data_IF_785349756434
#
_entry.id   IF_785349756434
#
_cell.length_a   1.000
_cell.length_b   1.000
_cell.length_c   1.000
_cell.angle_alpha   90.00
_cell.angle_beta   90.00
_cell.angle_gamma   90.00
#
_symmetry.space_group_name_H-M   'P 1'
#
loop_
_entity.id
_entity.type
_entity.pdbx_description
1 polymer ?
#
# COMPACT_ATOMS: atom_id res chain seq x y z
N UNK A 1 11.84 8.46 -9.02
CA UNK A 1 10.67 8.43 -8.29
C UNK A 1 11.45 9.22 -6.89
N UNK A 2 10.37 9.15 -6.38
CA UNK A 2 10.18 9.65 -4.91
C UNK A 2 10.53 8.84 -3.83
N UNK A 3 10.74 8.52 -2.56
CA UNK A 3 10.70 7.29 -1.49
C UNK A 3 10.26 8.29 0.10
N UNK A 4 8.78 7.14 0.27
CA UNK A 4 8.20 7.47 1.20
C UNK A 4 7.87 6.60 2.54
N UNK A 5 7.72 7.49 3.62
CA UNK A 5 7.60 6.57 4.59
C UNK A 5 6.58 5.56 5.11
N UNK A 6 6.20 4.60 5.27
CA UNK A 6 5.23 4.60 6.19
C UNK A 6 4.51 5.02 7.03
N UNK A 7 3.35 4.53 7.38
CA UNK A 7 2.47 5.62 8.70
C UNK A 7 3.51 5.37 9.69
N UNK A 8 3.41 6.27 10.27
CA UNK A 8 4.26 6.97 11.18
C UNK A 8 5.70 5.51 11.43
N UNK A 9 6.53 5.61 10.14
CA UNK A 9 7.67 5.24 10.07
C UNK A 9 8.69 5.93 10.89
N UNK A 10 8.74 7.01 10.74
CA UNK A 10 10.07 8.13 11.79
C UNK A 10 9.92 7.47 13.44
N UNK A 11 8.37 7.81 13.60
CA UNK A 11 8.08 7.71 14.91
C UNK A 11 8.90 6.19 15.59
N UNK A 12 8.33 5.07 14.91
CA UNK A 12 9.04 4.17 15.41
C UNK A 12 10.16 3.48 15.32
N UNK A 13 11.20 4.70 14.73
CA UNK A 13 12.67 4.72 14.58
C UNK A 13 13.66 4.62 16.12
N UNK A 14 12.50 5.35 17.30
CA UNK A 14 13.04 4.83 18.68
C UNK A 14 12.22 3.92 19.21
N UNK A 15 12.74 3.85 20.55
CA UNK A 15 11.66 3.10 21.44
C UNK A 15 11.93 3.81 23.22
N UNK A 16 10.37 4.05 23.65
CA UNK A 16 9.11 3.88 22.69
C UNK A 16 9.35 4.45 21.42
N UNK A 17 8.04 4.28 20.47
CA UNK A 17 8.02 4.97 18.92
C UNK A 17 7.72 6.47 19.77
N UNK A 18 8.10 7.64 19.13
CA UNK A 18 7.96 8.93 19.04
C UNK A 18 9.04 9.44 20.45
N UNK A 19 9.55 8.69 21.42
CA UNK A 19 10.73 8.88 22.33
C UNK A 19 11.20 10.41 22.07
N UNK A 20 12.09 10.27 20.91
CA UNK A 20 12.23 11.63 20.24
C UNK A 20 12.28 11.69 18.61
N UNK A 21 11.50 12.60 18.59
CA UNK A 21 10.97 12.69 17.09
C UNK A 21 11.72 13.27 16.90
N UNK A 22 12.53 14.64 17.13
CA UNK A 22 13.66 15.11 16.67
C UNK A 22 14.66 14.38 15.48
N UNK A 23 15.27 13.72 16.54
CA UNK A 23 16.09 12.35 15.62
C UNK A 23 15.74 11.85 14.85
N UNK A 24 14.37 11.08 14.84
CA UNK A 24 13.83 10.19 13.79
C UNK A 24 13.68 11.11 12.51
N UNK A 25 13.15 12.34 12.69
CA UNK A 25 13.24 13.14 11.24
C UNK A 25 14.49 13.77 10.63
N UNK A 26 15.65 13.80 11.51
CA UNK A 26 16.81 13.91 10.82
C UNK A 26 17.26 12.41 10.55
N UNK A 27 16.98 11.42 10.88
CA UNK A 27 17.70 10.02 10.25
C UNK A 27 16.83 9.88 9.28
N UNK A 28 15.51 10.03 9.20
CA UNK A 28 14.72 9.80 8.20
C UNK A 28 14.95 10.49 6.91
N UNK A 29 15.32 11.85 7.12
CA UNK A 29 15.21 12.48 5.87
C UNK A 29 17.01 12.57 5.54
N UNK A 30 17.70 12.17 6.24
CA UNK A 30 19.04 11.81 5.94
C UNK A 30 19.73 10.20 5.57
N UNK A 31 19.00 9.74 5.47
CA UNK A 31 18.67 8.57 4.72
C UNK A 31 18.10 8.33 4.06
N UNK A 32 17.53 9.51 2.92
CA UNK A 32 16.96 9.41 2.08
C UNK A 32 15.30 9.65 1.97
N UNK A 33 14.63 9.58 2.99
CA UNK A 33 13.05 9.28 2.87
C UNK A 33 12.58 11.29 2.12
N UNK A 34 12.34 10.85 0.71
CA UNK A 34 11.49 12.36 0.37
C UNK A 34 10.58 12.89 0.77
N UNK A 35 9.13 11.79 1.47
CA UNK A 35 7.82 12.21 1.74
C UNK A 35 7.61 11.48 2.96
N UNK A 36 7.20 12.35 3.61
CA UNK A 36 7.01 11.59 5.07
C UNK A 36 4.96 11.64 5.27
N UNK A 37 4.99 10.39 5.89
CA UNK A 37 3.58 10.03 5.81
C UNK A 37 3.38 10.46 7.69
N UNK A 38 3.10 11.44 7.81
CA UNK A 38 2.49 11.76 8.95
C UNK A 38 1.09 12.17 8.83
N UNK A 39 0.34 11.13 9.25
CA UNK A 39 -1.06 11.29 9.61
C UNK A 39 -1.54 11.91 10.21
N UNK A 40 -1.60 12.27 11.22
CA UNK A 40 -1.80 13.43 12.22
C UNK A 40 -1.39 14.64 12.66
N UNK A 41 0.13 14.57 13.38
CA UNK A 41 0.72 16.02 13.43
C UNK A 41 1.79 16.73 12.96
N UNK A 42 1.23 16.93 11.79
CA UNK A 42 2.10 17.54 10.79
C UNK A 42 2.53 18.67 10.87
N UNK A 43 1.72 19.89 11.80
CA UNK A 43 2.80 20.85 12.58
C UNK A 43 3.84 20.64 13.46
N UNK A 44 4.06 19.56 14.64
CA UNK A 44 5.28 19.35 14.59
C UNK A 44 6.72 18.52 14.07
N UNK A 45 5.73 17.75 12.81
CA UNK A 45 7.43 17.51 11.26
C UNK A 45 7.54 18.98 10.65
N UNK A 46 6.81 19.49 10.79
CA UNK A 46 7.02 21.10 10.12
C UNK A 46 7.89 21.89 10.86
N UNK A 47 7.62 21.99 12.28
CA UNK A 47 8.17 22.59 12.71
C UNK A 47 9.80 22.29 13.42
N UNK A 48 10.07 20.62 13.28
CA UNK A 48 11.17 20.05 13.70
C UNK A 48 12.10 20.33 12.57
N UNK A 49 11.78 19.79 11.27
CA UNK A 49 12.37 20.15 10.05
C UNK A 49 12.95 21.48 10.16
N UNK A 50 11.87 22.36 9.62
CA UNK A 50 12.29 23.86 9.42
C UNK A 50 13.46 24.01 10.71
N UNK A 51 13.17 23.70 11.59
CA UNK A 51 14.12 23.73 12.57
C UNK A 51 15.91 23.05 12.06
N UNK A 52 15.52 21.95 12.06
CA UNK A 52 16.66 21.31 11.21
C UNK A 52 17.48 21.92 10.30
N UNK A 53 16.71 22.62 9.13
CA UNK A 53 17.06 23.13 8.25
C UNK A 53 17.58 24.30 8.19
N UNK A 54 17.18 25.38 9.09
CA UNK A 54 17.46 26.92 9.90
C UNK A 54 19.02 26.61 10.68
N UNK A 55 19.45 25.39 11.05
CA UNK A 55 20.13 25.46 11.86
C UNK A 55 21.20 24.51 11.52
N UNK A 56 21.33 23.93 10.06
CA UNK A 56 22.01 23.48 8.88
C UNK A 56 22.18 21.84 9.68
N UNK A 57 21.36 21.38 10.31
CA UNK A 57 21.32 19.92 10.78
C UNK A 57 21.09 18.86 9.43
N UNK A 58 20.10 19.30 8.81
CA UNK A 58 19.64 19.42 7.42
C UNK A 58 20.14 19.73 6.73
N UNK A 59 21.13 19.51 5.73
CA UNK A 59 21.50 20.34 4.09
C UNK A 59 20.18 21.11 3.27
N UNK A 60 20.29 22.33 3.28
CA UNK A 60 18.97 22.60 1.92
C UNK A 60 19.05 21.49 0.80
N UNK A 61 20.39 21.62 0.52
CA UNK A 61 20.57 20.51 -0.45
C UNK A 61 20.20 18.92 -0.70
N UNK A 62 19.68 18.64 0.23
CA UNK A 62 18.87 17.51 0.64
C UNK A 62 17.25 17.43 0.77
N UNK A 63 16.79 18.73 1.40
CA UNK A 63 15.30 19.65 0.61
C UNK A 63 15.21 19.55 -0.86
N UNK A 64 15.99 20.38 -1.49
CA UNK A 64 16.01 20.32 -2.25
C UNK A 64 16.07 19.29 -3.70
N UNK A 65 16.43 18.26 -3.31
CA UNK A 65 16.66 16.93 -3.92
C UNK A 65 15.25 15.83 -3.79
N UNK A 66 14.96 15.88 -2.38
CA UNK A 66 13.51 15.61 -1.67
C UNK A 66 12.40 16.03 -2.99
N UNK A 67 12.52 17.49 -2.75
CA UNK A 67 11.22 18.60 -3.63
C UNK A 67 10.99 18.03 -4.85
N UNK A 68 12.67 18.43 -5.55
CA UNK A 68 12.61 17.65 -7.20
C UNK A 68 12.32 16.57 -7.47
N UNK A 69 12.43 15.45 -6.37
CA UNK A 69 11.81 14.04 -6.91
C UNK A 69 10.22 14.05 -6.75
N UNK A 70 9.41 14.77 -5.95
CA UNK A 70 8.10 14.44 -5.70
C UNK A 70 7.61 15.71 -6.67
N UNK A 71 8.34 16.84 -7.17
CA UNK A 71 7.68 17.73 -8.45
C UNK A 71 7.79 16.71 -9.77
N UNK A 72 8.69 16.16 -9.67
CA UNK A 72 9.44 15.79 -10.90
C UNK A 72 8.23 14.27 -11.15
N UNK A 73 7.63 13.66 -10.22
CA UNK A 73 6.62 12.81 -10.31
C UNK A 73 5.12 13.65 -10.78
N UNK A 74 5.28 14.42 -10.00
CA UNK A 74 3.79 15.10 -10.27
C UNK A 74 3.72 15.60 -11.42
N UNK A 75 4.88 16.46 -11.85
CA UNK A 75 5.17 17.07 -13.45
C UNK A 75 4.83 15.71 -14.23
N UNK A 76 5.29 14.49 -14.04
CA UNK A 76 5.30 13.29 -15.34
C UNK A 76 4.24 12.65 -14.96
N UNK A 77 3.76 12.49 -14.20
CA UNK A 77 1.49 12.45 -14.26
C UNK A 77 0.64 13.09 -14.92
N UNK A 78 1.88 14.50 -14.79
CA UNK A 78 0.25 15.37 -15.43
C UNK A 78 -0.75 16.35 -14.60
N UNK A 79 -0.48 16.11 -13.13
CA UNK A 79 -1.14 15.95 -12.22
C UNK A 79 -1.53 17.91 -12.13
N UNK A 80 -0.18 18.71 -12.86
CA UNK A 80 -0.74 20.28 -12.74
C UNK A 80 -1.70 20.31 -14.06
N UNK A 81 -1.46 19.78 -14.50
CA UNK A 81 -2.59 20.06 -15.94
C UNK A 81 -4.07 19.65 -15.65
N UNK A 82 -3.91 17.91 -14.78
CA UNK A 82 -5.30 17.81 -14.21
C UNK A 82 -5.80 17.28 -12.89
N UNK A 83 -5.43 18.17 -12.09
CA UNK A 83 -5.69 18.30 -10.44
C UNK A 83 -6.66 18.07 -9.74
N UNK A 84 -7.90 18.02 -10.59
CA UNK A 84 -9.15 17.55 -10.22
C UNK A 84 -9.46 16.02 -10.87
N UNK A 85 -10.48 15.25 -9.97
CA UNK A 85 -11.00 14.36 -10.28
C UNK A 85 -11.51 14.07 -11.40
N UNK A 86 -11.73 13.39 -12.50
CA UNK A 86 -12.60 13.03 -13.75
C UNK A 86 -13.16 12.29 -13.78
N UNK A 87 -15.04 12.56 -13.04
CA UNK A 87 -15.91 11.63 -12.44
C UNK A 87 -16.62 11.07 -13.90
N UNK A 88 -16.13 11.38 -15.02
CA UNK A 88 -16.60 9.68 -16.24
C UNK A 88 -16.63 8.93 -16.31
N UNK A 89 -15.33 7.87 -15.02
CA UNK A 89 -14.93 7.05 -14.82
C UNK A 89 -15.89 6.43 -14.06
N UNK A 90 -16.48 7.16 -13.08
CA UNK A 90 -17.07 6.16 -11.87
C UNK A 90 -17.97 4.78 -12.59
N UNK A 91 -18.10 4.94 -13.31
CA UNK A 91 -18.72 3.15 -14.05
C UNK A 91 -17.58 2.19 -13.97
N UNK A 92 -16.56 2.62 -13.95
CA UNK A 92 -15.33 1.43 -13.85
C UNK A 92 -15.17 0.61 -12.60
N UNK A 93 -15.97 1.73 -11.50
CA UNK A 93 -16.11 1.39 -10.22
C UNK A 93 -16.75 -0.22 -9.94
N UNK A 94 -15.86 -1.49 -9.87
CA UNK A 94 -16.85 -3.14 -9.49
C UNK A 94 -16.76 -2.53 -10.59
N UNK A 95 -16.66 -2.66 -12.01
CA UNK A 95 -16.81 -2.84 -13.48
C UNK A 95 -17.21 -4.52 -13.11
N UNK A 96 -17.96 -5.29 -14.46
CA UNK A 96 -18.11 -6.44 -14.89
C UNK A 96 -16.48 -7.10 -15.43
N UNK A 97 -15.85 -6.28 -16.53
CA UNK A 97 -14.43 -6.88 -16.60
C UNK A 97 -13.71 -6.57 -15.54
N UNK A 98 -13.38 -5.97 -14.34
CA UNK A 98 -12.60 -6.35 -13.49
C UNK A 98 -12.91 -7.00 -12.60
N UNK A 99 -14.24 -7.47 -12.33
CA UNK A 99 -14.87 -8.54 -11.34
C UNK A 99 -14.30 -10.19 -12.55
N UNK A 100 -14.69 -10.18 -13.89
CA UNK A 100 -14.39 -11.65 -14.43
C UNK A 100 -12.70 -11.25 -14.35
N UNK A 101 -11.53 -10.55 -14.31
CA UNK A 101 -10.56 -10.45 -14.15
C UNK A 101 -10.00 -10.96 -12.88
N UNK A 102 -10.98 -10.46 -11.88
CA UNK A 102 -10.24 -10.94 -10.54
C UNK A 102 -10.63 -12.38 -10.27
N UNK A 103 -11.72 -13.05 -10.66
CA UNK A 103 -12.27 -14.18 -11.05
C UNK A 103 -11.17 -15.07 -11.40
N UNK A 104 -10.61 -15.05 -12.27
CA UNK A 104 -9.44 -15.46 -12.99
C UNK A 104 -8.21 -15.54 -11.93
N UNK A 105 -7.87 -14.14 -11.91
CA UNK A 105 -6.88 -13.77 -10.97
C UNK A 105 -6.76 -14.99 -9.72
N UNK A 106 -7.92 -15.15 -8.92
CA UNK A 106 -8.05 -16.09 -7.69
C UNK A 106 -8.08 -17.41 -8.30
N UNK A 107 -9.21 -18.30 -9.56
CA UNK A 107 -8.58 -19.15 -9.98
C UNK A 107 -7.12 -19.80 -9.88
N UNK A 108 -6.06 -18.82 -10.58
CA UNK A 108 -5.07 -19.19 -11.30
C UNK A 108 -4.18 -18.97 -9.85
N UNK A 109 -4.41 -18.48 -8.48
CA UNK A 109 -3.90 -18.35 -7.47
C UNK A 109 -4.09 -19.90 -6.67
N UNK A 110 -4.57 -20.41 -6.64
CA UNK A 110 -5.08 -21.99 -6.47
C UNK A 110 -4.29 -22.69 -6.37
N UNK A 111 -3.25 -23.31 -5.33
CA UNK A 111 -2.28 -24.13 -5.30
C UNK A 111 -2.98 -25.53 -4.69
N UNK A 112 -2.73 -26.49 -6.04
CA UNK A 112 -3.62 -27.85 -5.75
C UNK A 112 -2.31 -28.56 -5.04
N UNK A 113 -2.29 -28.33 -3.23
CA UNK A 113 -1.69 -29.13 -2.11
C UNK A 113 -2.21 -31.30 -2.52
N UNK A 114 -2.91 -31.66 -2.94
CA UNK A 114 -3.51 -32.81 -3.01
C UNK A 114 -4.88 -33.26 -3.40
N UNK A 115 -5.06 -33.94 -4.50
CA UNK A 115 -5.99 -34.40 -5.29
C UNK A 115 -6.84 -36.19 -4.91
N UNK A 116 -6.52 -36.31 -3.90
CA UNK A 116 -6.92 -37.94 -3.75
C UNK A 116 -5.56 -38.91 -2.72
N UNK A 117 -6.27 -39.72 -2.16
CA UNK A 117 -5.20 -40.74 -1.25
C UNK A 117 -4.23 -41.09 -2.34
N UNK A 118 -3.03 -41.99 -1.88
CA UNK A 118 -2.04 -42.85 -3.29
C UNK A 118 -3.60 -44.12 -3.04
N UNK A 119 -3.65 -44.23 -4.56
CA UNK A 119 -4.31 -45.35 -5.12
C UNK A 119 -5.87 -45.25 -5.32
N UNK A 120 -6.03 -43.42 -4.80
CA UNK A 120 -7.57 -43.17 -5.14
C UNK A 120 -7.46 -42.79 -6.73
N UNK A 121 -8.54 -42.26 -7.17
CA UNK A 121 -9.15 -41.52 -8.14
C UNK A 121 -9.11 -40.19 -7.55
N UNK A 122 -8.37 -38.97 -9.05
CA UNK A 122 -8.66 -38.30 -8.62
C UNK A 122 -10.00 -37.33 -8.15
N UNK A 123 -9.99 -36.59 -6.87
CA UNK A 123 -11.45 -36.16 -6.33
C UNK A 123 -12.07 -34.85 -7.39
N UNK A 124 -11.07 -33.73 -7.53
CA UNK A 124 -11.17 -32.75 -8.44
C UNK A 124 -11.02 -32.94 -10.07
N UNK A 125 -11.71 -32.21 -10.76
CA UNK A 125 -12.64 -31.73 -10.92
C UNK A 125 -13.73 -32.35 -10.28
N UNK A 126 -14.50 -31.54 -9.66
CA UNK A 126 -15.94 -32.67 -8.43
C UNK A 126 -17.11 -31.94 -10.21
N UNK A 127 -18.16 -32.67 -9.99
CA UNK A 127 -19.10 -33.18 -11.09
C UNK A 127 -20.05 -32.28 -10.47
N UNK A 128 -20.72 -31.48 -11.20
CA UNK A 128 -21.78 -30.26 -11.52
C UNK A 128 -23.01 -30.70 -11.39
N UNK A 129 -23.42 -31.74 -11.58
CA UNK A 129 -24.65 -32.73 -11.16
C UNK A 129 -23.99 -33.91 -10.05
N UNK A 130 -25.28 -33.46 -8.71
CA UNK A 130 -25.16 -34.74 -7.82
C UNK A 130 -26.58 -34.45 -7.03
N UNK A 131 -26.79 -35.71 -7.17
CA UNK A 131 -28.19 -35.19 -6.01
C UNK A 131 -28.30 -34.54 -5.08
N UNK A 132 -27.33 -34.44 -4.69
CA UNK A 132 -26.67 -33.55 -2.81
C UNK A 132 -25.53 -33.08 -2.75
N UNK A 133 -25.46 -31.92 -2.55
CA UNK A 133 -24.16 -31.37 -2.03
C UNK A 133 -23.92 -30.68 -0.57
N UNK A 134 -22.89 -30.73 0.38
CA UNK A 134 -22.94 -29.99 1.49
C UNK A 134 -21.22 -29.16 1.45
N UNK A 135 -22.35 -27.46 1.56
CA UNK A 135 -20.89 -27.01 1.89
C UNK A 135 -20.66 -26.54 3.13
N UNK A 136 -19.83 -26.72 3.86
CA UNK A 136 -19.39 -26.43 5.31
C UNK A 136 -18.19 -25.34 5.67
N UNK A 137 -18.01 -25.13 6.52
CA UNK A 137 -17.11 -24.38 7.34
C UNK A 137 -16.74 -23.11 7.29
N UNK A 138 -16.12 -22.32 8.92
CA UNK A 138 -16.17 -21.03 8.39
C UNK A 138 -16.03 -19.77 7.83
N UNK A 139 -15.47 -20.31 6.83
CA UNK A 139 -15.49 -19.21 5.80
C UNK A 139 -16.13 -19.38 4.26
N UNK A 140 -17.00 -20.33 4.22
CA UNK A 140 -17.93 -20.61 2.71
C UNK A 140 -18.54 -20.19 2.90
N UNK A 141 -19.47 -18.86 3.46
CA UNK A 141 -20.41 -18.13 3.10
C UNK A 141 -19.64 -16.36 4.25
N UNK A 142 -18.45 -16.16 3.74
CA UNK A 142 -18.20 -15.02 4.41
C UNK A 142 -17.25 -14.32 3.57
N UNK A 143 -17.38 -13.01 3.04
CA UNK A 143 -17.03 -12.29 1.71
C UNK A 143 -15.61 -11.73 3.02
N UNK A 144 -15.39 -11.14 3.89
CA UNK A 144 -14.49 -10.52 4.70
C UNK A 144 -13.38 -11.84 5.36
N UNK A 145 -13.76 -13.10 5.04
CA UNK A 145 -12.49 -14.27 5.60
C UNK A 145 -12.26 -14.84 4.33
N UNK A 146 -12.42 -14.00 3.30
CA UNK A 146 -11.23 -14.75 2.32
C UNK A 146 -10.04 -14.25 2.25
#
# INVERSE_FOLDING_TARGET
GFVISDWQGLDRITSPPHANYSHSVQLGIHAGIDMVMVPYNYTEFIDVLTYQVKNSIIPMSRIDDAVKRILRVKFQMGLFEKPIADTSFVHELGSKGHRELAREAVRKSLVLLKNGAPDDKPVLPLPKKAPKVLVAGSHADNLGYQ
#
